data_IF_063623615590
#
_entry.id   IF_063623615590
#
_cell.length_a   1.000
_cell.length_b   1.000
_cell.length_c   1.000
_cell.angle_alpha   90.00
_cell.angle_beta   90.00
_cell.angle_gamma   90.00
#
_symmetry.space_group_name_H-M   'P 1'
#
loop_
_entity.id
_entity.type
_entity.pdbx_description
1 polymer ?
#
# COMPACT_ATOMS: atom_id res chain seq x y z
N UNK A 1 17.64 -47.06 20.68
CA UNK A 1 16.75 -46.12 20.17
C UNK A 1 17.56 -45.05 19.32
N UNK A 2 17.00 -44.66 18.28
CA UNK A 2 18.27 -43.79 17.51
C UNK A 2 17.63 -42.70 17.05
N UNK A 3 18.34 -41.36 16.65
CA UNK A 3 17.77 -39.91 17.15
C UNK A 3 18.09 -39.37 15.30
N UNK A 4 16.99 -39.13 14.93
CA UNK A 4 16.97 -38.40 13.84
C UNK A 4 16.53 -37.32 13.20
N UNK A 5 17.13 -36.38 12.30
CA UNK A 5 17.74 -34.90 12.77
C UNK A 5 16.81 -34.68 10.90
N UNK A 6 15.22 -33.93 11.13
CA UNK A 6 14.45 -33.47 10.09
C UNK A 6 14.18 -32.10 9.98
N UNK A 7 14.32 -31.16 8.66
CA UNK A 7 14.63 -29.78 8.49
C UNK A 7 13.44 -29.49 6.76
N UNK A 8 13.01 -28.88 7.14
CA UNK A 8 12.64 -28.11 5.68
C UNK A 8 13.82 -27.73 4.76
N UNK A 9 14.87 -26.96 5.22
CA UNK A 9 16.20 -26.65 4.51
C UNK A 9 17.33 -27.49 5.09
N UNK A 10 18.01 -27.76 4.24
CA UNK A 10 19.97 -28.45 4.34
C UNK A 10 20.26 -27.76 5.86
N UNK A 11 20.46 -28.39 6.50
CA UNK A 11 21.32 -27.88 7.90
C UNK A 11 22.73 -29.11 7.92
N UNK A 12 23.58 -28.31 8.53
CA UNK A 12 24.61 -28.83 8.99
C UNK A 12 24.70 -28.91 10.79
N UNK A 13 25.17 -29.54 11.11
CA UNK A 13 25.16 -29.59 12.76
C UNK A 13 26.82 -28.80 12.42
N UNK A 14 27.32 -28.03 13.38
CA UNK A 14 28.67 -27.99 14.01
C UNK A 14 28.77 -27.66 15.55
N UNK A 15 29.95 -28.65 15.89
CA UNK A 15 29.88 -28.99 17.23
C UNK A 15 30.74 -27.27 17.87
N UNK A 16 30.46 -26.53 18.75
CA UNK A 16 31.01 -26.11 19.40
C UNK A 16 31.85 -26.58 20.68
N UNK A 17 33.54 -25.93 20.13
CA UNK A 17 34.59 -26.86 21.12
C UNK A 17 34.50 -26.76 22.29
N UNK A 18 34.07 -28.02 23.11
CA UNK A 18 34.70 -28.17 24.56
C UNK A 18 33.51 -29.08 25.24
N UNK A 19 33.32 -30.41 24.86
CA UNK A 19 32.84 -31.86 25.39
C UNK A 19 32.98 -33.00 25.07
N UNK A 20 32.96 -34.17 25.95
CA UNK A 20 33.24 -35.15 24.90
C UNK A 20 32.09 -36.25 24.46
N UNK A 21 32.19 -35.94 23.23
CA UNK A 21 31.84 -36.79 21.68
C UNK A 21 30.11 -37.89 21.70
N UNK A 22 29.26 -36.74 21.49
CA UNK A 22 28.11 -37.98 21.52
C UNK A 22 28.32 -38.34 19.81
N UNK A 23 27.95 -37.41 19.27
CA UNK A 23 28.18 -37.26 17.77
C UNK A 23 29.33 -38.14 17.14
N UNK A 24 30.56 -37.66 17.36
CA UNK A 24 31.81 -38.35 16.77
C UNK A 24 32.36 -39.29 17.31
N UNK A 25 31.69 -40.28 18.33
CA UNK A 25 32.13 -41.24 18.88
C UNK A 25 31.14 -42.03 18.01
N UNK A 26 30.60 -41.60 17.21
CA UNK A 26 29.57 -42.76 16.10
C UNK A 26 30.19 -42.34 14.94
N UNK A 27 31.33 -41.75 14.75
CA UNK A 27 32.70 -41.52 13.57
C UNK A 27 31.81 -40.49 12.44
N UNK A 28 30.81 -39.45 13.10
CA UNK A 28 30.23 -38.64 12.15
C UNK A 28 30.55 -37.12 12.36
N UNK A 29 31.65 -36.87 11.63
CA UNK A 29 32.86 -36.06 12.02
C UNK A 29 31.89 -34.40 11.28
N UNK A 30 31.08 -34.78 10.61
CA UNK A 30 30.08 -33.62 9.77
C UNK A 30 28.91 -34.33 9.52
N UNK A 31 27.78 -33.93 10.20
CA UNK A 31 26.17 -34.51 10.06
C UNK A 31 25.71 -32.80 9.04
N UNK A 32 26.06 -33.23 7.99
CA UNK A 32 25.31 -32.26 6.55
C UNK A 32 24.03 -33.34 6.33
N UNK A 33 22.66 -32.27 6.69
CA UNK A 33 21.19 -33.08 5.61
C UNK A 33 21.73 -32.36 4.26
N UNK A 34 21.72 -33.48 3.36
CA UNK A 34 21.33 -33.27 1.99
C UNK A 34 19.63 -33.08 1.72
N UNK A 35 19.15 -32.38 0.74
CA UNK A 35 17.35 -31.83 0.57
C UNK A 35 16.88 -32.79 0.14
N UNK A 36 16.37 -33.96 -0.01
CA UNK A 36 15.70 -35.09 -0.67
C UNK A 36 14.38 -33.97 -1.88
N UNK A 37 14.87 -34.13 -3.10
CA UNK A 37 14.21 -33.85 -3.60
C UNK A 37 12.80 -34.41 -4.04
N UNK A 38 11.36 -33.75 -4.24
CA UNK A 38 10.04 -34.37 -4.33
C UNK A 38 9.97 -35.12 -5.35
N UNK A 39 10.86 -34.62 -6.43
CA UNK A 39 11.14 -35.74 -7.67
C UNK A 39 12.35 -36.79 -8.07
N UNK A 40 12.61 -37.55 -6.27
CA UNK A 40 13.55 -38.23 -6.64
C UNK A 40 12.87 -39.32 -5.13
N UNK A 41 11.28 -39.22 -4.79
CA UNK A 41 10.79 -39.97 -3.72
C UNK A 41 10.87 -41.25 -4.04
N UNK A 42 10.88 -42.26 -3.94
CA UNK A 42 10.80 -43.66 -3.11
C UNK A 42 10.05 -44.09 -2.80
N UNK A 43 8.92 -44.87 -2.70
CA UNK A 43 8.23 -45.33 -1.92
C UNK A 43 7.85 -47.37 -1.71
N UNK A 44 9.14 -48.02 -2.24
CA UNK A 44 9.50 -49.14 -2.59
C UNK A 44 10.05 -50.18 -1.48
N UNK A 45 9.44 -49.22 -0.52
CA UNK A 45 9.97 -49.85 1.05
C UNK A 45 9.27 -49.14 2.54
N UNK A 46 8.90 -49.50 3.20
CA UNK A 46 8.38 -48.70 4.38
C UNK A 46 9.60 -47.92 5.17
N UNK A 47 11.16 -47.89 4.77
CA UNK A 47 11.43 -46.46 5.61
C UNK A 47 11.45 -45.60 4.02
N UNK A 48 12.08 -46.01 3.10
CA UNK A 48 11.78 -44.66 1.81
C UNK A 48 10.06 -44.26 1.79
N UNK A 49 9.38 -45.14 2.24
CA UNK A 49 7.59 -44.58 2.41
C UNK A 49 7.57 -43.20 3.48
N UNK A 50 8.11 -43.70 4.93
CA UNK A 50 8.12 -42.91 5.95
C UNK A 50 8.63 -41.26 5.38
N UNK A 51 10.09 -41.61 4.74
CA UNK A 51 10.65 -40.36 4.21
C UNK A 51 10.44 -39.78 3.19
N UNK A 52 9.81 -40.07 2.00
CA UNK A 52 8.91 -39.97 0.99
C UNK A 52 7.41 -38.70 2.11
N UNK A 53 6.84 -39.09 3.04
CA UNK A 53 6.38 -38.65 3.44
C UNK A 53 6.47 -36.79 4.34
N UNK A 54 7.51 -37.25 4.67
CA UNK A 54 7.99 -36.42 5.38
C UNK A 54 8.27 -34.99 4.31
N UNK A 55 9.25 -35.61 3.63
CA UNK A 55 9.86 -34.80 2.28
C UNK A 55 8.19 -34.23 1.88
N UNK A 56 6.98 -34.66 1.25
CA UNK A 56 5.84 -34.51 1.01
C UNK A 56 5.28 -33.14 1.88
N UNK A 57 5.55 -33.50 3.45
CA UNK A 57 5.08 -32.41 4.26
C UNK A 57 5.32 -31.09 4.48
N UNK A 58 7.09 -31.40 4.30
CA UNK A 58 8.27 -30.06 4.54
C UNK A 58 7.70 -29.31 3.08
N UNK A 59 7.29 -30.03 1.87
CA UNK A 59 7.33 -28.76 0.41
C UNK A 59 5.67 -28.62 0.77
N UNK A 60 4.52 -29.08 1.39
CA UNK A 60 3.18 -28.29 2.03
C UNK A 60 3.52 -27.73 2.33
N UNK A 61 4.21 -27.46 3.33
CA UNK A 61 4.55 -26.44 4.47
C UNK A 61 5.07 -25.16 4.09
N UNK A 62 6.31 -25.96 3.20
CA UNK A 62 6.67 -24.38 2.29
C UNK A 62 5.70 -23.46 1.35
N UNK A 63 4.73 -24.79 0.82
CA UNK A 63 4.07 -24.05 -0.50
C UNK A 63 2.75 -22.92 0.25
N UNK A 64 2.60 -23.57 1.41
CA UNK A 64 1.27 -23.13 2.52
C UNK A 64 2.08 -22.08 2.80
N UNK A 65 3.43 -21.70 3.86
CA UNK A 65 3.61 -20.51 3.93
C UNK A 65 4.00 -19.41 2.43
N UNK A 66 4.55 -19.71 1.59
CA UNK A 66 4.22 -18.77 0.13
C UNK A 66 2.64 -18.31 0.11
N UNK A 67 1.66 -19.09 0.29
CA UNK A 67 0.20 -18.97 0.14
C UNK A 67 -0.05 -18.03 0.96
N UNK A 68 0.62 -18.24 2.43
CA UNK A 68 0.39 -16.95 3.49
C UNK A 68 0.81 -15.59 3.46
N UNK A 69 2.20 -15.39 2.60
CA UNK A 69 2.51 -14.18 2.40
C UNK A 69 1.65 -13.63 1.27
N UNK A 70 1.10 -14.56 0.26
CA UNK A 70 0.59 -13.97 -0.58
C UNK A 70 -0.57 -13.44 -0.14
N UNK A 71 -1.41 -14.30 0.44
CA UNK A 71 -2.73 -13.80 1.76
C UNK A 71 -2.33 -12.21 2.16
N UNK A 72 -1.59 -12.68 2.97
CA UNK A 72 -1.28 -10.89 3.42
C UNK A 72 -0.89 -10.09 2.68
N UNK A 73 -0.10 -10.66 1.76
CA UNK A 73 -0.02 -9.32 0.23
C UNK A 73 -1.04 -8.65 -0.12
N UNK A 74 -2.02 -9.50 0.07
CA UNK A 74 -3.85 -9.13 -0.75
C UNK A 74 -4.13 -8.51 -0.01
N UNK A 75 -4.18 -8.71 1.62
CA UNK A 75 -4.84 -7.83 2.82
C UNK A 75 -4.31 -6.28 2.71
N UNK A 76 -3.00 -6.34 2.59
CA UNK A 76 -1.94 -4.91 2.60
C UNK A 76 -2.67 -3.89 1.30
N UNK A 77 -2.82 -4.78 0.04
CA UNK A 77 -3.04 -4.41 -0.74
C UNK A 77 -4.38 -3.86 -1.16
N UNK A 78 -5.64 -4.51 -0.38
CA UNK A 78 -6.81 -4.08 0.01
C UNK A 78 -6.88 -2.55 0.90
N UNK A 79 -6.38 -3.21 2.02
CA UNK A 79 -6.13 -1.77 2.83
C UNK A 79 -5.92 -0.75 2.13
N UNK A 80 -4.31 -1.07 1.66
CA UNK A 80 -4.12 0.79 0.98
C UNK A 80 -4.50 0.78 -0.31
N UNK A 81 -5.32 0.62 -0.84
CA UNK A 81 -6.61 0.59 -1.90
C UNK A 81 -7.97 1.53 -0.82
N UNK A 82 -8.42 1.14 -0.04
CA UNK A 82 -9.16 1.59 0.30
C UNK A 82 -8.70 2.78 1.35
N UNK A 83 -7.70 3.06 1.36
CA UNK A 83 -6.80 4.17 2.28
C UNK A 83 -6.90 5.07 0.89
N UNK A 84 -6.21 5.26 0.13
CA UNK A 84 -5.92 5.68 -1.11
C UNK A 84 -7.62 5.77 -1.62
N UNK A 85 -8.76 5.12 -2.12
CA UNK A 85 -9.79 5.72 -1.93
C UNK A 85 -10.20 6.75 -0.99
N UNK A 86 -10.17 6.77 -0.03
CA UNK A 86 -11.16 7.43 1.22
C UNK A 86 -9.96 8.77 0.75
N UNK A 87 -8.54 8.99 0.67
CA UNK A 87 -8.07 9.80 -0.02
C UNK A 87 -8.57 10.60 -1.09
N UNK A 88 -8.53 10.29 -1.95
CA UNK A 88 -8.48 10.81 -3.47
C UNK A 88 -10.35 11.36 -3.24
N UNK A 89 -11.22 10.46 -2.16
CA UNK A 89 -12.23 11.39 -2.22
C UNK A 89 -12.32 12.66 -1.53
N UNK A 90 -11.53 12.77 -0.31
CA UNK A 90 -11.42 13.89 0.55
C UNK A 90 -10.40 15.01 -0.78
N UNK A 91 -9.21 14.78 -1.30
CA UNK A 91 -8.98 15.70 -1.99
C UNK A 91 -9.51 15.81 -3.26
N UNK A 92 -10.54 15.30 -3.44
CA UNK A 92 -11.59 15.62 -4.63
C UNK A 92 -12.82 16.39 -4.43
N UNK A 93 -13.17 16.67 -3.07
CA UNK A 93 -14.00 17.09 -2.32
C UNK A 93 -13.43 18.40 -2.02
N UNK A 94 -12.39 18.38 -1.64
CA UNK A 94 -11.57 20.00 -1.40
C UNK A 94 -11.34 20.89 -2.21
N UNK A 95 -10.94 19.71 -3.36
CA UNK A 95 -10.61 20.69 -4.56
C UNK A 95 -11.77 21.16 -5.50
N UNK A 96 -12.98 20.24 -5.10
CA UNK A 96 -14.55 21.28 -5.66
C UNK A 96 -14.66 22.32 -4.60
N UNK A 97 -14.37 22.40 -3.62
CA UNK A 97 -14.74 23.59 -2.46
C UNK A 97 -13.77 24.79 -2.73
N UNK A 98 -12.52 24.19 -3.38
CA UNK A 98 -11.29 25.31 -3.99
C UNK A 98 -12.29 26.36 -4.97
N UNK A 99 -12.17 25.38 -5.89
CA UNK A 99 -13.20 25.61 -6.83
C UNK A 99 -14.36 26.74 -7.07
N UNK A 100 -15.44 26.21 -6.28
CA UNK A 100 -16.57 26.53 -5.86
C UNK A 100 -16.16 27.99 -5.13
N UNK A 101 -15.23 28.26 -4.36
CA UNK A 101 -14.91 29.70 -3.47
C UNK A 101 -14.47 30.71 -4.91
N UNK A 102 -13.82 30.09 -4.99
CA UNK A 102 -12.88 31.17 -6.42
C UNK A 102 -14.16 31.39 -7.28
N UNK A 103 -14.74 30.51 -7.70
CA UNK A 103 -16.22 30.85 -8.82
C UNK A 103 -16.95 31.78 -8.31
N UNK A 104 -17.57 31.86 -6.81
CA UNK A 104 -18.05 32.13 -6.01
C UNK A 104 -17.57 34.42 -5.96
N UNK A 105 -15.97 34.23 -5.42
CA UNK A 105 -15.64 35.19 -5.32
C UNK A 105 -15.18 35.99 -6.54
N UNK A 106 -14.70 34.99 -7.68
CA UNK A 106 -14.49 36.02 -9.42
C UNK A 106 -15.92 36.53 -9.78
N UNK A 107 -16.98 36.08 -9.50
CA UNK A 107 -18.71 36.12 -9.88
C UNK A 107 -18.83 37.19 -9.26
N UNK A 108 -18.76 37.45 -8.16
CA UNK A 108 -19.11 38.49 -6.63
C UNK A 108 -18.07 39.73 -7.87
N UNK A 109 -17.03 39.61 -7.74
CA UNK A 109 -16.34 41.02 -8.17
C UNK A 109 -16.32 41.07 -9.97
N UNK A 110 -16.73 39.77 -10.49
CA UNK A 110 -17.38 40.55 -12.16
C UNK A 110 -18.66 41.40 -11.85
N UNK A 111 -19.69 41.27 -10.71
CA UNK A 111 -21.12 41.72 -10.55
C UNK A 111 -20.60 43.20 -10.08
N UNK A 112 -19.54 43.26 -8.97
CA UNK A 112 -19.42 44.44 -8.24
C UNK A 112 -18.58 45.14 -9.10
N UNK A 113 -17.68 44.98 -10.42
CA UNK A 113 -18.05 45.69 -11.67
C UNK A 113 -18.74 46.10 -12.00
N UNK A 114 -19.82 45.11 -12.51
CA UNK A 114 -20.64 45.40 -13.84
C UNK A 114 -21.50 46.39 -13.34
N UNK A 115 -22.04 46.68 -11.68
CA UNK A 115 -22.52 47.56 -11.14
C UNK A 115 -22.41 48.77 -11.13
N UNK A 116 -20.85 48.50 -10.62
CA UNK A 116 -20.09 49.91 -10.60
C UNK A 116 -19.93 50.58 -12.33
N UNK A 117 -19.99 49.83 -13.22
CA UNK A 117 -19.83 50.27 -14.93
C UNK A 117 -21.36 50.96 -14.91
N UNK A 118 -22.60 50.15 -14.50
CA UNK A 118 -23.93 51.27 -14.63
C UNK A 118 -23.88 52.24 -13.62
N UNK A 119 -23.50 52.15 -12.32
CA UNK A 119 -23.56 53.29 -11.53
C UNK A 119 -23.09 54.73 -11.92
N UNK A 120 -21.58 54.35 -12.41
CA UNK A 120 -20.96 55.33 -13.18
C UNK A 120 -21.19 56.00 -14.40
N UNK A 121 -22.19 55.27 -15.17
CA UNK A 121 -22.83 55.74 -16.59
C UNK A 121 -24.06 56.38 -15.86
N UNK A 122 -24.60 56.06 -15.29
CA UNK A 122 -26.19 56.82 -14.40
C UNK A 122 -25.43 57.95 -13.57
N UNK A 123 -24.46 58.05 -12.93
CA UNK A 123 -23.88 59.16 -12.38
C UNK A 123 -23.69 60.04 -12.96
N UNK A 124 -22.60 59.99 -14.49
CA UNK A 124 -22.48 60.47 -15.40
C UNK A 124 -23.72 61.16 -15.59
N UNK A 125 -24.70 60.40 -16.35
CA UNK A 125 -25.65 61.55 -16.90
C UNK A 125 -26.41 62.05 -15.75
N UNK A 126 -26.76 61.35 -14.38
CA UNK A 126 -27.04 62.65 -14.09
C UNK A 126 -25.88 63.72 -13.42
N UNK A 127 -24.68 64.12 -13.05
CA UNK A 127 -23.86 65.16 -13.08
C UNK A 127 -24.12 65.75 -14.56
N UNK A 128 -24.53 65.51 -15.69
CA UNK A 128 -24.23 66.38 -17.03
C UNK A 128 -25.83 66.90 -17.20
N UNK A 129 -26.83 66.22 -16.15
CA UNK A 129 -28.14 67.45 -15.69
C UNK A 129 -28.01 68.26 -14.85
N UNK A 130 -27.29 68.25 -13.90
CA UNK A 130 -26.89 69.19 -12.82
C UNK A 130 -26.68 70.54 -13.49
N UNK A 131 -25.44 71.12 -14.31
CA UNK A 131 -25.37 71.77 -14.87
C UNK A 131 -26.76 73.12 -15.68
N UNK A 132 -27.51 71.95 -16.48
CA UNK A 132 -28.30 72.81 -16.83
C UNK A 132 -29.46 73.14 -16.01
N UNK A 133 -29.59 72.44 -14.90
CA UNK A 133 -30.67 72.65 -13.82
C UNK A 133 -29.98 74.16 -13.08
N UNK A 134 -28.46 74.62 -13.08
CA UNK A 134 -28.20 75.29 -12.53
C UNK A 134 -28.33 76.68 -13.71
N UNK A 135 -28.31 76.32 -14.87
CA UNK A 135 -28.26 77.86 -15.33
C UNK A 135 -30.02 78.19 -15.82
N UNK A 136 -30.79 76.88 -15.12
CA UNK A 136 -32.05 77.46 -15.32
C UNK A 136 -32.48 78.80 -14.82
N UNK A 137 -31.64 78.29 -13.13
CA UNK A 137 -31.76 78.93 -12.12
C UNK A 137 -30.71 80.12 -11.99
N UNK A 138 -30.24 80.97 -13.07
CA UNK A 138 -29.68 82.27 -12.97
C UNK A 138 -30.06 82.95 -14.16
N UNK A 139 -31.70 82.90 -14.69
CA UNK A 139 -32.32 83.45 -15.57
C UNK A 139 -33.11 83.94 -14.87
#
# INVERSE_FOLDING_TARGET
>A
GQVTLDSEKSFSAVQAAAGTNALAAVGLATVGSTLNKVSAIDVSTFLKSTDAIKTVDAALSLVNGERAKFGALQSRFASTVSSLQVTSENLSAARSRIMDADFAAETASLTRAQILQQAGTAMLAQANQLPNNVLSLLR
#
